data_IF_906545619232
#
_entry.id   IF_906545619232
#
_cell.length_a   1.000
_cell.length_b   1.000
_cell.length_c   1.000
_cell.angle_alpha   90.00
_cell.angle_beta   90.00
_cell.angle_gamma   90.00
#
_symmetry.space_group_name_H-M   'P 1'
#
loop_
_entity.id
_entity.type
_entity.pdbx_description
1 polymer ?
#
# COMPACT_ATOMS: atom_id res chain seq x y z
N UNK A 1 30.90 -18.56 6.93
CA UNK A 1 30.09 -17.68 6.00
C UNK A 1 29.38 -18.00 4.53
N UNK A 2 29.64 -19.20 3.80
CA UNK A 2 29.50 -19.51 2.32
C UNK A 2 28.03 -20.38 2.91
N UNK A 3 27.87 -21.07 4.31
CA UNK A 3 26.45 -21.21 4.32
C UNK A 3 25.41 -20.46 4.94
N UNK A 4 25.57 -19.63 5.15
CA UNK A 4 25.02 -18.47 6.38
C UNK A 4 24.56 -17.68 5.20
N UNK A 5 25.73 -16.91 4.15
CA UNK A 5 24.91 -16.59 2.76
C UNK A 5 24.00 -17.45 1.78
N UNK A 6 24.18 -18.62 1.74
CA UNK A 6 23.28 -19.88 1.06
C UNK A 6 21.98 -19.47 2.04
N UNK A 7 21.87 -19.43 3.24
CA UNK A 7 20.36 -19.73 3.78
C UNK A 7 19.71 -18.06 3.70
N UNK A 8 20.47 -16.96 3.81
CA UNK A 8 19.81 -15.97 3.88
C UNK A 8 19.94 -15.67 2.21
N UNK A 9 20.01 -15.75 1.27
CA UNK A 9 19.53 -15.84 0.09
C UNK A 9 18.40 -16.79 -0.42
N UNK A 10 18.31 -18.08 0.41
CA UNK A 10 17.21 -18.88 -0.04
C UNK A 10 16.22 -17.93 1.01
N UNK A 11 16.09 -17.43 1.71
CA UNK A 11 15.16 -16.95 2.82
C UNK A 11 15.01 -15.73 2.37
N UNK A 12 15.98 -14.77 1.15
CA UNK A 12 15.03 -13.97 0.34
C UNK A 12 14.48 -13.99 -0.65
N UNK A 13 14.73 -15.26 -0.92
CA UNK A 13 14.09 -15.68 -2.40
C UNK A 13 12.43 -16.48 -2.15
N UNK A 14 12.63 -17.34 -1.32
CA UNK A 14 11.64 -17.67 -0.46
C UNK A 14 10.38 -16.16 -0.20
N UNK A 15 10.37 -14.85 0.48
CA UNK A 15 9.66 -13.88 0.87
C UNK A 15 9.42 -13.56 -0.38
N UNK A 16 10.22 -13.48 -1.11
CA UNK A 16 10.02 -12.62 -2.51
C UNK A 16 8.94 -13.27 -3.09
N UNK A 17 9.27 -14.85 -3.83
CA UNK A 17 7.83 -15.93 -3.71
C UNK A 17 6.61 -15.53 -3.39
N UNK A 18 6.97 -15.93 -1.95
CA UNK A 18 5.40 -15.27 -0.85
C UNK A 18 4.83 -14.08 -1.27
N UNK A 19 5.36 -12.97 -1.32
CA UNK A 19 5.05 -11.74 -1.48
C UNK A 19 4.63 -11.89 -2.76
N UNK A 20 5.06 -12.63 -3.81
CA UNK A 20 4.38 -12.48 -5.54
C UNK A 20 2.83 -13.68 -5.05
N UNK A 21 3.28 -14.57 -4.49
CA UNK A 21 1.54 -15.21 -3.85
C UNK A 21 0.54 -14.55 -3.49
N UNK A 22 0.60 -13.98 -2.55
CA UNK A 22 -0.27 -12.77 -1.61
C UNK A 22 -1.03 -11.94 -3.05
N UNK A 23 0.27 -11.24 -3.38
CA UNK A 23 -0.43 -10.39 -4.62
C UNK A 23 -1.79 -11.14 -5.26
N UNK A 24 -0.87 -12.23 -5.87
CA UNK A 24 -2.19 -12.73 -6.81
C UNK A 24 -3.01 -13.08 -6.35
N UNK A 25 -2.99 -13.74 -5.15
CA UNK A 25 -4.13 -14.34 -4.15
C UNK A 25 -5.08 -13.36 -3.83
N UNK A 26 -4.57 -12.28 -3.38
CA UNK A 26 -5.83 -11.10 -2.77
C UNK A 26 -6.13 -9.90 -4.01
N UNK A 27 -5.63 -10.27 -4.82
CA UNK A 27 -6.54 -9.92 -6.35
C UNK A 27 -7.93 -10.73 -6.47
N UNK A 28 -8.04 -11.86 -5.95
CA UNK A 28 -9.29 -12.56 -6.12
C UNK A 28 -10.02 -12.69 -5.12
N UNK A 29 -9.60 -12.73 -3.70
CA UNK A 29 -10.37 -13.44 -2.61
C UNK A 29 -9.84 -11.82 -1.68
N UNK A 30 -10.81 -11.35 -0.74
CA UNK A 30 -10.57 -10.32 0.18
C UNK A 30 -9.72 -10.72 1.34
N UNK A 31 -9.25 -9.75 1.33
CA UNK A 31 -7.85 -9.82 2.80
C UNK A 31 -8.71 -10.12 3.95
N UNK A 32 -7.61 -11.43 4.40
CA UNK A 32 -8.59 -12.21 5.66
C UNK A 32 -8.47 -10.95 6.93
N UNK A 33 -7.19 -11.15 7.00
CA UNK A 33 -6.50 -10.19 8.26
C UNK A 33 -5.20 -9.33 7.65
N UNK A 34 -5.02 -8.39 8.21
CA UNK A 34 -3.52 -7.54 8.44
C UNK A 34 -2.73 -7.24 9.50
N UNK A 35 -1.36 -6.87 9.04
CA UNK A 35 -0.61 -6.83 10.04
C UNK A 35 -0.93 -5.43 11.21
N UNK A 36 -1.60 -4.43 10.19
CA UNK A 36 -2.52 -3.31 10.51
C UNK A 36 -3.65 -3.50 11.39
N UNK A 37 -4.31 -4.25 11.09
CA UNK A 37 -5.35 -4.67 11.74
C UNK A 37 -5.31 -5.14 13.38
N UNK A 38 -4.17 -6.77 13.21
CA UNK A 38 -3.39 -7.02 13.93
C UNK A 38 -3.03 -6.03 15.25
N UNK A 39 -2.27 -4.86 14.74
CA UNK A 39 -1.52 -3.96 15.46
C UNK A 39 -2.52 -2.86 16.27
N UNK A 40 -3.97 -2.62 16.13
CA UNK A 40 -4.72 -1.52 16.19
C UNK A 40 -5.23 -1.80 17.39
N UNK A 41 -4.94 -0.60 18.67
CA UNK A 41 -5.24 -1.01 19.65
C UNK A 41 -6.98 -1.15 19.87
N UNK A 42 -8.00 -1.07 18.89
CA UNK A 42 -8.59 -1.09 19.12
C UNK A 42 -10.07 -2.77 18.74
N UNK A 43 -8.54 -3.33 18.57
CA UNK A 43 -8.64 -5.01 17.95
C UNK A 43 -9.33 -4.92 16.64
N UNK A 44 -9.41 -5.78 16.11
CA UNK A 44 -9.77 -6.55 14.39
C UNK A 44 -11.19 -6.16 14.51
N UNK A 45 -11.54 -4.87 13.05
CA UNK A 45 -12.69 -4.96 13.01
C UNK A 45 -12.25 -4.90 11.67
N UNK A 46 -13.42 -5.22 10.78
CA UNK A 46 -13.74 -6.04 9.22
C UNK A 46 -14.97 -5.73 9.01
N UNK A 47 -15.35 -5.11 7.96
CA UNK A 47 -16.59 -5.02 7.36
C UNK A 47 -16.55 -5.26 5.98
N UNK A 48 -16.32 -6.54 4.76
CA UNK A 48 -15.86 -6.48 4.18
C UNK A 48 -17.28 -6.47 2.63
N UNK A 49 -17.32 -5.23 1.90
CA UNK A 49 -18.21 -4.82 0.97
C UNK A 49 -17.57 -4.86 -0.43
N UNK A 50 -18.33 -5.41 -1.27
CA UNK A 50 -17.38 -5.28 -2.58
C UNK A 50 -17.77 -3.79 -3.32
N UNK A 51 -16.97 -2.86 -3.61
CA UNK A 51 -16.94 -1.78 -4.52
C UNK A 51 -18.25 -1.20 -5.14
N UNK A 52 -18.83 -2.38 -5.89
CA UNK A 52 -19.93 -2.20 -6.65
C UNK A 52 -21.22 -1.52 -5.72
N UNK A 53 -20.94 -1.83 -4.31
CA UNK A 53 -21.92 -1.75 -3.29
C UNK A 53 -22.06 -0.35 -2.50
N UNK A 54 -20.67 -0.36 -2.49
CA UNK A 54 -20.51 0.73 -1.95
C UNK A 54 -20.52 2.33 -3.01
N UNK A 55 -21.00 3.31 -1.85
CA UNK A 55 -21.90 4.82 -2.88
C UNK A 55 -21.04 5.18 -3.63
N UNK A 56 -21.18 5.04 -4.84
CA UNK A 56 -20.62 6.39 -5.63
C UNK A 56 -19.52 7.35 -5.58
N UNK A 57 -20.71 8.31 -4.57
CA UNK A 57 -20.20 9.61 -4.30
C UNK A 57 -18.68 9.39 -3.21
N UNK A 58 -19.06 8.64 -1.99
CA UNK A 58 -18.29 7.93 -1.07
C UNK A 58 -16.74 7.52 -1.91
N UNK A 59 -16.66 6.81 -3.21
CA UNK A 59 -15.95 6.46 -3.33
C UNK A 59 -15.04 7.66 -4.25
N UNK A 60 -15.37 8.83 -4.99
CA UNK A 60 -15.27 10.05 -5.52
C UNK A 60 -14.96 10.92 -4.60
N UNK A 61 -15.59 11.07 -2.90
CA UNK A 61 -15.02 11.78 -1.86
C UNK A 61 -13.62 11.31 -2.17
N UNK A 62 -13.29 9.97 -1.54
CA UNK A 62 -12.01 9.19 -0.82
C UNK A 62 -10.73 10.07 -2.09
N UNK A 63 -11.20 9.59 -3.38
CA UNK A 63 -10.22 9.94 -4.00
C UNK A 63 -10.02 11.58 -4.03
N UNK A 64 -10.96 12.12 -4.29
CA UNK A 64 -10.90 13.66 -4.07
C UNK A 64 -10.02 14.03 -3.30
N UNK A 65 -10.04 13.32 -1.64
CA UNK A 65 -9.82 13.67 -0.52
C UNK A 65 -8.01 13.22 -0.71
N UNK A 66 -7.66 12.42 -0.99
CA UNK A 66 -6.31 11.26 -0.70
C UNK A 66 -5.74 11.33 -2.06
N UNK A 67 -6.22 11.73 -2.98
CA UNK A 67 -5.41 11.18 -4.32
C UNK A 67 -6.20 11.50 -5.76
N UNK A 68 -6.32 13.02 -5.86
CA UNK A 68 -7.12 13.06 -6.84
C UNK A 68 -6.73 13.07 -8.60
N UNK A 69 -5.85 12.21 -8.51
CA UNK A 69 -4.97 11.82 -9.47
C UNK A 69 -5.07 10.26 -9.62
N UNK A 70 -5.63 9.74 -8.58
CA UNK A 70 -5.48 8.04 -8.94
C UNK A 70 -5.82 7.73 -9.85
N UNK A 71 -6.67 8.03 -10.76
CA UNK A 71 -7.14 6.68 -11.90
C UNK A 71 -6.13 7.43 -13.66
N UNK A 72 -4.80 8.51 -12.91
CA UNK A 72 -4.51 8.39 -13.77
C UNK A 72 -2.67 8.52 -13.66
N UNK A 73 -2.33 8.18 -12.69
CA UNK A 73 -1.02 7.63 -12.31
C UNK A 73 -0.64 6.10 -11.71
N UNK A 74 0.63 5.77 -12.08
CA UNK A 74 0.86 4.16 -12.03
C UNK A 74 1.08 3.87 -10.94
N UNK A 75 0.36 4.42 -9.88
CA UNK A 75 1.01 3.96 -7.97
C UNK A 75 1.48 5.66 -7.31
N UNK A 76 2.07 6.11 -8.12
CA UNK A 76 2.92 7.56 -7.48
C UNK A 76 2.52 9.07 -8.32
N UNK A 77 2.01 9.45 -7.69
CA UNK A 77 1.57 11.29 -8.13
C UNK A 77 3.14 11.68 -7.59
N UNK A 78 3.83 11.95 -8.83
CA UNK A 78 5.31 12.40 -8.65
C UNK A 78 4.83 13.77 -8.06
N UNK A 79 3.97 14.41 -8.88
CA UNK A 79 4.18 15.85 -8.56
C UNK A 79 3.27 16.19 -7.30
N UNK A 80 2.70 14.97 -6.77
CA UNK A 80 1.95 15.41 -5.39
C UNK A 80 3.56 15.33 -4.33
N UNK A 81 4.35 14.09 -4.39
CA UNK A 81 5.60 14.05 -3.61
C UNK A 81 6.43 14.94 -3.64
N UNK A 82 6.57 16.12 -5.22
CA UNK A 82 7.11 17.00 -5.22
C UNK A 82 6.81 18.21 -4.01
N UNK A 83 5.54 18.52 -4.43
CA UNK A 83 4.80 19.80 -3.69
C UNK A 83 4.94 19.12 -2.16
N UNK A 84 5.01 18.14 -1.41
CA UNK A 84 4.78 18.29 -0.64
C UNK A 84 6.43 17.84 0.47
N UNK A 85 7.31 17.34 -0.82
CA UNK A 85 8.95 17.76 -0.47
C UNK A 85 8.98 19.34 0.01
N UNK A 86 8.54 20.04 -1.49
CA UNK A 86 9.01 21.58 -1.27
C UNK A 86 8.45 22.50 -0.09
N UNK A 87 6.75 21.74 0.42
CA UNK A 87 6.07 22.35 1.87
C UNK A 87 6.90 22.11 2.69
N UNK A 88 7.24 20.60 2.88
CA UNK A 88 7.82 20.09 4.13
C UNK A 88 9.08 20.66 4.14
N UNK A 89 9.78 21.31 3.77
CA UNK A 89 11.41 21.80 3.36
C UNK A 89 11.23 23.42 4.12
N UNK A 90 10.15 23.94 3.93
CA UNK A 90 9.45 25.10 4.44
C UNK A 90 9.24 25.40 5.33
N UNK A 91 9.23 24.53 6.10
CA UNK A 91 8.42 24.37 7.69
C UNK A 91 7.05 24.82 7.56
N UNK A 92 6.30 23.85 8.50
CA UNK A 92 4.94 24.33 7.97
C UNK A 92 3.89 23.29 8.75
N UNK A 93 2.64 22.80 8.37
CA UNK A 93 2.27 21.68 8.47
C UNK A 93 2.82 20.42 7.61
N UNK A 94 3.00 19.46 7.85
CA UNK A 94 3.33 18.33 7.14
C UNK A 94 2.87 17.87 6.45
N UNK A 95 2.80 18.04 5.02
CA UNK A 95 1.60 17.85 3.84
C UNK A 95 2.18 15.84 3.48
N UNK A 96 1.32 15.23 3.54
CA UNK A 96 1.44 13.95 2.98
C UNK A 96 1.22 13.78 0.93
N UNK A 97 2.30 13.14 0.76
CA UNK A 97 2.10 12.70 -0.70
C UNK A 97 2.02 11.41 -0.99
N UNK A 98 1.29 10.57 0.16
CA UNK A 98 1.03 9.45 -0.49
C UNK A 98 0.06 8.49 -1.34
N UNK A 99 -0.11 8.37 -2.09
CA UNK A 99 -1.23 7.65 -2.85
C UNK A 99 -1.96 6.80 -2.37
N UNK A 100 -3.56 6.52 -2.56
CA UNK A 100 -4.29 5.65 -2.48
C UNK A 100 -3.70 3.84 -2.86
N UNK A 101 -2.91 3.75 -4.10
CA UNK A 101 -2.35 2.95 -3.72
C UNK A 101 -0.97 2.44 -2.53
N UNK A 102 -0.77 3.53 -3.01
CA UNK A 102 0.49 3.64 -1.55
C UNK A 102 -0.03 3.02 -0.09
N UNK A 103 -1.16 3.78 0.38
CA UNK A 103 -1.87 3.63 1.33
C UNK A 103 -2.41 1.85 1.31
N UNK A 104 -2.64 1.11 0.55
CA UNK A 104 -3.38 -0.13 0.08
C UNK A 104 -2.28 -0.87 0.43
N UNK A 105 -1.32 -0.54 -0.28
CA UNK A 105 -0.03 -1.15 -0.40
C UNK A 105 0.73 -1.81 1.45
N UNK A 106 0.64 -0.48 2.07
CA UNK A 106 1.02 -0.38 3.66
C UNK A 106 0.02 -1.11 4.01
N UNK A 107 -1.03 -1.01 4.06
CA UNK A 107 -2.12 -1.81 4.64
C UNK A 107 -2.17 -2.77 4.83
N UNK A 108 -2.45 -3.47 3.57
CA UNK A 108 -2.48 -4.71 3.52
C UNK A 108 -1.30 -5.39 3.44
N UNK A 109 0.29 -5.62 2.93
CA UNK A 109 1.11 -6.41 3.20
C UNK A 109 2.23 -5.98 4.34
N UNK A 110 2.02 -4.54 4.92
CA UNK A 110 2.88 -3.57 5.79
C UNK A 110 2.14 -3.68 7.43
N UNK A 111 2.82 -2.40 7.77
CA UNK A 111 2.53 -2.49 9.33
C UNK A 111 2.66 -0.95 9.69
N UNK A 112 2.60 -0.60 10.45
CA UNK A 112 2.58 1.37 10.80
C UNK A 112 3.76 1.37 11.25
N UNK A 113 4.64 2.65 11.18
CA UNK A 113 5.96 2.40 11.72
C UNK A 113 7.24 2.40 10.56
N UNK A 114 7.93 1.51 11.09
CA UNK A 114 9.35 1.03 10.25
C UNK A 114 10.27 2.14 9.39
N UNK A 115 9.98 3.43 9.17
CA UNK A 115 10.82 4.54 9.00
C UNK A 115 10.94 4.13 7.07
N UNK A 116 12.11 4.34 6.77
CA UNK A 116 12.54 4.51 5.26
C UNK A 116 12.46 2.83 5.00
N UNK A 117 12.72 2.13 5.63
CA UNK A 117 12.90 0.60 5.31
C UNK A 117 11.70 0.05 5.04
N UNK A 118 10.74 0.62 5.58
CA UNK A 118 9.63 0.24 5.24
C UNK A 118 8.71 1.01 4.30
N UNK A 119 9.31 2.17 4.22
CA UNK A 119 8.78 2.83 2.74
C UNK A 119 9.08 2.38 1.64
N UNK A 120 10.51 1.65 1.50
CA UNK A 120 10.84 0.67 0.57
C UNK A 120 10.37 -0.45 0.05
N UNK A 121 9.76 -1.18 1.15
CA UNK A 121 8.40 -2.13 0.96
C UNK A 121 7.09 -1.95 0.62
N UNK A 122 6.60 -0.84 1.10
CA UNK A 122 5.57 -0.12 0.26
C UNK A 122 5.95 0.23 -1.27
N UNK A 123 6.41 0.96 -1.51
CA UNK A 123 6.92 1.24 -3.34
C UNK A 123 6.90 -0.03 -3.72
N UNK A 124 7.61 -1.28 -3.57
CA UNK A 124 7.77 -2.48 -3.97
C UNK A 124 6.42 -3.24 -4.08
N UNK A 125 5.62 -3.03 -3.19
CA UNK A 125 3.93 -3.76 -3.18
C UNK A 125 3.13 -2.93 -3.92
N UNK A 126 3.45 -1.19 -4.00
CA UNK A 126 2.87 -0.35 -4.80
C UNK A 126 2.96 -0.62 -6.30
N UNK A 127 4.34 -1.06 -6.79
CA UNK A 127 4.06 -0.93 -8.13
C UNK A 127 3.68 -3.20 -8.20
N UNK A 128 3.64 -3.47 -7.66
CA UNK A 128 3.49 -5.28 -8.13
C UNK A 128 1.67 -4.99 -7.65
N UNK A 129 0.70 -4.43 -7.10
CA UNK A 129 -0.47 -4.10 -6.80
C UNK A 129 -1.11 -3.05 -8.01
N UNK A 130 -0.22 -2.47 -8.31
CA UNK A 130 -0.55 -1.59 -9.64
C UNK A 130 -0.72 -2.15 -11.02
N UNK A 131 0.27 -3.59 -11.02
CA UNK A 131 0.27 -4.17 -12.52
C UNK A 131 -0.48 -5.48 -11.73
N UNK A 132 -0.84 -5.64 -11.12
CA UNK A 132 -1.50 -7.11 -10.54
C UNK A 132 -3.09 -6.87 -10.75
N UNK A 133 -3.45 -5.87 -9.98
CA UNK A 133 -4.82 -5.69 -9.24
C UNK A 133 -5.56 -4.86 -10.52
N UNK A 134 -5.18 -3.70 -10.99
CA UNK A 134 -5.67 -2.26 -11.16
C UNK A 134 -6.41 -1.81 -10.19
N UNK A 135 -7.36 -0.56 -10.59
CA UNK A 135 -7.46 0.37 -9.72
C UNK A 135 -8.62 -0.21 -9.10
N UNK A 136 -9.33 -0.96 -9.88
CA UNK A 136 -10.52 -0.87 -9.16
C UNK A 136 -10.53 -2.10 -7.93
N UNK A 137 -9.50 -2.64 -8.02
CA UNK A 137 -9.26 -3.76 -6.89
C UNK A 137 -8.35 -3.13 -6.01
N UNK A 138 -7.70 -2.17 -6.13
CA UNK A 138 -6.97 -1.40 -4.79
C UNK A 138 -7.76 -0.64 -4.08
N UNK A 139 -8.93 0.34 -5.20
CA UNK A 139 -10.13 1.03 -4.32
C UNK A 139 -10.71 -0.05 -3.09
#
# INVERSE_FOLDING_TARGET
>A
MKRLLFWIVKLAFGLLALSLVLVVLFKFVPVPVTATMVMDEHGITKDWEPLADIDRNMVRAVIAAEDGKFCTHDGFDREAIEKAMESNAKGGRIRGGSTISQQTAKNVFLWQGGGYFRKGLEAYFTLLIEKVWGKRRIM
#
